data_IF_446879358449
#
_entry.id   IF_446879358449
#
_cell.length_a   1.000
_cell.length_b   1.000
_cell.length_c   1.000
_cell.angle_alpha   90.00
_cell.angle_beta   90.00
_cell.angle_gamma   90.00
#
_symmetry.space_group_name_H-M   'P 1'
#
loop_
_entity.id
_entity.type
_entity.pdbx_description
1 polymer ?
#
# COMPACT_ATOMS: atom_id res chain seq x y z
N UNK A 1 -6.44 26.87 19.65
CA UNK A 1 -7.20 27.68 18.61
C UNK A 1 -6.22 28.50 18.60
N UNK A 2 -5.74 29.80 18.66
CA UNK A 2 -4.86 30.07 18.95
C UNK A 2 -3.42 30.26 18.06
N UNK A 3 -2.69 29.09 18.57
CA UNK A 3 -1.53 28.30 17.34
C UNK A 3 -1.96 28.23 16.32
N UNK A 4 -2.80 27.32 15.85
CA UNK A 4 -3.83 27.42 14.51
C UNK A 4 -3.70 28.43 13.12
N UNK A 5 -3.92 29.30 13.51
CA UNK A 5 -4.45 30.39 13.07
C UNK A 5 -3.02 31.33 12.66
N UNK A 6 -2.23 31.64 13.88
CA UNK A 6 -1.06 31.81 13.46
C UNK A 6 0.22 31.12 12.52
N UNK A 7 0.08 29.85 12.46
CA UNK A 7 0.67 28.83 11.32
C UNK A 7 -0.14 28.83 9.88
N UNK A 8 -1.34 29.33 9.52
CA UNK A 8 -2.09 29.84 8.54
C UNK A 8 -1.49 30.39 7.68
N UNK A 9 -1.42 32.21 8.83
CA UNK A 9 -0.86 33.18 8.24
C UNK A 9 0.89 33.19 8.01
N UNK A 10 1.71 32.06 8.56
CA UNK A 10 3.19 32.83 8.34
C UNK A 10 3.43 31.87 7.00
N UNK A 11 2.32 30.68 6.87
CA UNK A 11 2.93 29.66 5.38
C UNK A 11 2.13 30.58 4.49
N UNK A 12 1.63 31.25 4.09
CA UNK A 12 1.42 32.05 3.36
C UNK A 12 2.19 32.81 2.57
N UNK A 13 3.70 33.27 2.71
CA UNK A 13 4.23 34.45 2.64
C UNK A 13 5.37 33.84 1.81
N UNK A 14 6.32 32.82 1.62
CA UNK A 14 7.24 32.53 1.78
C UNK A 14 8.02 31.55 1.08
N UNK A 15 6.93 30.34 0.59
CA UNK A 15 7.57 29.12 -0.14
C UNK A 15 6.56 28.63 -1.22
N UNK A 16 7.38 27.94 -2.47
CA UNK A 16 6.99 27.20 -3.65
C UNK A 16 5.47 26.14 -3.14
N UNK A 17 4.52 26.39 -3.86
CA UNK A 17 3.32 25.68 -3.71
C UNK A 17 3.81 23.78 -3.22
N UNK A 18 4.99 24.04 -4.12
CA UNK A 18 5.23 22.29 -3.47
C UNK A 18 6.36 21.91 -2.55
N UNK A 19 6.87 22.61 -1.65
CA UNK A 19 7.40 22.69 -0.44
C UNK A 19 6.38 23.29 0.76
N UNK A 20 4.94 23.85 0.56
CA UNK A 20 4.17 23.58 1.17
C UNK A 20 3.23 22.45 1.36
N UNK A 21 3.47 22.08 0.43
CA UNK A 21 2.45 20.11 0.29
C UNK A 21 3.96 19.27 1.30
N UNK A 22 4.82 19.07 0.99
CA UNK A 22 5.76 18.40 1.84
C UNK A 22 5.95 18.95 3.12
N UNK A 23 5.85 20.38 3.42
CA UNK A 23 5.51 21.04 4.68
C UNK A 23 4.47 20.47 5.44
N UNK A 24 2.91 20.69 4.98
CA UNK A 24 1.31 20.22 5.21
C UNK A 24 1.83 18.31 5.76
N UNK A 25 2.31 17.54 5.05
CA UNK A 25 2.80 16.17 4.87
C UNK A 25 3.43 15.98 6.18
N UNK A 26 4.65 16.18 6.29
CA UNK A 26 5.20 16.63 7.65
C UNK A 26 4.83 16.84 9.05
N UNK A 27 3.78 17.86 8.77
CA UNK A 27 3.06 18.45 10.24
C UNK A 27 2.10 17.38 10.69
N UNK A 28 1.43 16.72 9.32
CA UNK A 28 0.37 15.54 9.81
C UNK A 28 0.92 14.54 9.98
N UNK A 29 2.35 14.10 9.66
CA UNK A 29 2.61 13.13 10.19
C UNK A 29 3.78 13.19 11.44
N UNK A 30 3.66 14.46 11.93
CA UNK A 30 4.47 15.21 13.39
C UNK A 30 3.68 14.92 14.62
N UNK A 31 2.53 15.50 14.15
CA UNK A 31 0.59 15.49 14.85
C UNK A 31 0.44 13.99 14.97
N UNK A 32 0.26 13.18 13.93
CA UNK A 32 -0.22 12.12 14.39
C UNK A 32 1.13 11.08 15.33
N UNK A 33 2.75 11.23 15.19
CA UNK A 33 3.69 10.91 15.45
C UNK A 33 3.70 11.43 17.32
N UNK A 34 2.95 12.13 17.64
CA UNK A 34 2.55 12.97 19.21
C UNK A 34 1.07 12.03 19.53
N UNK A 35 0.22 11.80 18.29
CA UNK A 35 -1.28 11.31 18.91
C UNK A 35 -0.68 9.68 19.40
N UNK A 36 0.33 8.88 18.55
CA UNK A 36 0.70 7.69 18.73
C UNK A 36 1.34 7.50 20.01
N UNK A 37 2.05 8.58 20.55
CA UNK A 37 3.48 8.20 21.89
C UNK A 37 1.72 7.98 22.80
N UNK A 38 0.96 8.68 22.65
CA UNK A 38 -0.49 8.48 23.50
C UNK A 38 -0.94 7.45 23.88
N UNK A 39 -1.10 6.28 22.82
CA UNK A 39 -1.53 4.99 22.16
C UNK A 39 -0.87 4.00 22.35
N UNK A 40 0.44 3.86 23.28
CA UNK A 40 1.59 3.06 23.26
C UNK A 40 1.25 1.66 23.77
N UNK A 41 -0.14 1.02 24.06
CA UNK A 41 -0.55 0.14 24.66
C UNK A 41 -1.28 -1.36 23.80
N UNK A 42 -1.48 -0.50 22.75
CA UNK A 42 -2.21 -1.60 21.74
C UNK A 42 -1.67 -2.53 20.48
N UNK A 43 -0.28 -2.40 20.71
CA UNK A 43 0.81 -3.00 19.52
C UNK A 43 0.81 -4.33 19.19
N UNK A 44 0.72 -5.03 20.72
CA UNK A 44 0.74 -6.45 20.77
C UNK A 44 -0.99 -7.21 20.28
N UNK A 45 -1.86 -6.06 20.29
CA UNK A 45 -2.59 -7.05 19.39
C UNK A 45 -3.10 -7.26 17.96
N UNK A 46 -1.86 -6.20 17.37
CA UNK A 46 -2.52 -6.19 15.74
C UNK A 46 -1.80 -7.10 15.23
N UNK A 47 -0.38 -7.66 15.77
CA UNK A 47 -0.10 -8.81 15.24
C UNK A 47 -0.39 -10.28 15.64
N UNK A 48 -1.45 -10.03 16.77
CA UNK A 48 -1.56 -11.40 17.54
C UNK A 48 -3.10 -11.61 16.41
N UNK A 49 -3.70 -10.36 15.81
CA UNK A 49 -4.80 -10.44 14.81
C UNK A 49 -4.83 -11.08 13.51
N UNK A 50 -3.64 -10.98 13.03
CA UNK A 50 -3.17 -11.74 11.74
C UNK A 50 -3.34 -13.42 11.65
N UNK A 51 -3.20 -13.60 13.09
CA UNK A 51 -2.94 -14.83 13.35
C UNK A 51 -3.95 -15.43 13.96
N UNK A 52 -4.83 -14.71 13.88
CA UNK A 52 -6.63 -14.66 14.78
C UNK A 52 -7.22 -15.23 13.60
N UNK A 53 -8.40 -16.54 14.05
CA UNK A 53 -9.25 -16.87 12.80
C UNK A 53 -10.07 -15.43 12.15
N UNK A 54 -10.65 -14.32 13.16
CA UNK A 54 -10.83 -12.77 12.42
C UNK A 54 -9.83 -12.40 11.36
N UNK A 55 -9.08 -12.08 12.10
CA UNK A 55 -8.00 -11.98 10.79
C UNK A 55 -7.37 -12.58 9.61
N UNK A 56 -7.65 -13.64 9.62
CA UNK A 56 -7.41 -14.44 8.54
C UNK A 56 -8.41 -14.53 7.50
N UNK A 57 -10.10 -14.52 8.35
CA UNK A 57 -11.31 -14.38 7.23
C UNK A 57 -11.21 -12.78 7.09
N UNK A 58 -10.38 -11.73 7.48
CA UNK A 58 -10.74 -10.39 6.91
C UNK A 58 -9.62 -10.50 6.61
N UNK A 59 -8.86 -11.08 5.84
CA UNK A 59 -7.64 -10.76 4.96
C UNK A 59 -8.01 -11.49 3.60
N UNK A 60 -8.61 -12.69 3.99
CA UNK A 60 -8.98 -13.37 2.67
C UNK A 60 -10.25 -12.88 2.08
N UNK A 61 -10.99 -11.85 2.85
CA UNK A 61 -12.12 -11.40 2.00
C UNK A 61 -11.81 -10.17 1.20
N UNK A 62 -11.23 -9.47 2.23
CA UNK A 62 -10.57 -8.11 1.99
C UNK A 62 -9.67 -8.04 0.20
N UNK A 63 -8.86 -9.22 0.38
CA UNK A 63 -8.58 -9.66 -1.08
C UNK A 63 -9.45 -9.88 -1.91
N UNK A 64 -9.84 -10.86 -1.79
CA UNK A 64 -11.24 -11.21 -2.74
C UNK A 64 -12.11 -10.00 -2.98
N UNK A 65 -12.04 -9.50 -2.49
CA UNK A 65 -13.40 -8.28 -3.25
C UNK A 65 -12.31 -7.33 -4.04
N UNK A 66 -11.08 -6.84 -3.33
CA UNK A 66 -9.85 -6.29 -4.03
C UNK A 66 -9.57 -7.26 -5.44
N UNK A 67 -9.61 -8.29 -5.62
CA UNK A 67 -9.73 -8.63 -7.07
C UNK A 67 -10.75 -8.84 -7.75
N UNK A 68 -11.49 -8.56 -7.35
CA UNK A 68 -12.98 -8.24 -7.66
C UNK A 68 -13.68 -9.48 -8.11
N UNK A 69 -13.70 -10.77 -7.10
CA UNK A 69 -14.15 -12.04 -6.86
C UNK A 69 -15.34 -12.00 -6.59
N UNK A 70 -15.71 -10.93 -5.95
CA UNK A 70 -17.43 -10.04 -5.54
C UNK A 70 -17.42 -9.18 -6.25
N UNK A 71 -18.59 -9.54 -7.28
CA UNK A 71 -19.33 -7.93 -7.92
C UNK A 71 -19.54 -7.03 -7.19
N UNK A 72 -19.64 -5.64 -7.33
CA UNK A 72 -20.50 -4.32 -6.67
C UNK A 72 -21.38 -5.05 -6.56
N UNK A 73 -21.91 -4.14 -4.75
CA UNK A 73 -23.62 -5.00 -4.14
C UNK A 73 -23.80 -5.93 -4.36
N UNK A 74 -22.79 -7.35 -4.28
CA UNK A 74 -22.94 -8.57 -4.11
C UNK A 74 -23.55 -8.50 -2.62
N UNK A 75 -23.77 -9.58 -1.84
CA UNK A 75 -24.22 -9.93 -1.05
C UNK A 75 -23.49 -11.20 0.03
N UNK A 76 -22.61 -10.47 0.93
CA UNK A 76 -21.69 -11.17 1.51
C UNK A 76 -22.73 -12.09 2.71
N UNK A 77 -23.14 -13.40 2.40
CA UNK A 77 -23.92 -14.11 3.02
C UNK A 77 -22.85 -15.00 4.39
N UNK A 78 -22.61 -14.24 5.67
CA UNK A 78 -21.66 -15.18 6.89
C UNK A 78 -21.80 -16.77 6.53
N UNK A 79 -23.22 -17.17 6.31
CA UNK A 79 -23.26 -18.88 6.90
C UNK A 79 -22.76 -19.37 5.64
N UNK A 80 -22.53 -18.96 4.32
CA UNK A 80 -21.32 -19.13 3.06
C UNK A 80 -20.24 -19.35 3.44
N UNK A 81 -20.09 -18.01 3.49
CA UNK A 81 -18.22 -17.96 4.13
C UNK A 81 -18.06 -18.72 4.91
N UNK A 82 -18.29 -18.84 6.35
CA UNK A 82 -17.94 -19.44 7.01
C UNK A 82 -17.95 -20.69 7.16
N UNK A 83 -19.00 -21.80 6.52
CA UNK A 83 -18.86 -22.65 5.41
C UNK A 83 -17.67 -23.00 4.44
N UNK A 84 -17.11 -21.76 3.93
CA UNK A 84 -16.23 -22.20 2.32
C UNK A 84 -14.73 -22.22 3.35
N UNK A 85 -14.60 -21.20 4.74
CA UNK A 85 -13.61 -20.61 5.26
C UNK A 85 -13.49 -21.65 6.82
N UNK A 86 -14.35 -22.85 7.04
CA UNK A 86 -14.34 -24.14 7.97
C UNK A 86 -14.15 -22.64 8.96
N UNK A 87 -15.01 -21.90 9.37
CA UNK A 87 -15.43 -20.75 10.70
C UNK A 87 -16.35 -20.90 10.58
N UNK A 88 -17.10 -20.54 12.03
CA UNK A 88 -18.44 -19.83 12.84
C UNK A 88 -18.60 -18.84 12.37
N UNK A 89 -19.70 -18.23 12.24
CA UNK A 89 -20.34 -16.68 11.70
C UNK A 89 -19.48 -15.61 12.40
N UNK A 90 -18.97 -15.81 14.19
CA UNK A 90 -18.51 -14.70 14.18
C UNK A 90 -17.40 -14.02 13.94
N UNK A 91 -16.05 -14.94 13.42
CA UNK A 91 -15.40 -14.42 12.76
C UNK A 91 -15.49 -13.69 11.98
N UNK A 92 -16.57 -14.37 10.82
CA UNK A 92 -17.04 -13.75 9.66
C UNK A 92 -17.70 -12.52 9.94
N UNK A 93 -18.74 -11.97 10.75
CA UNK A 93 -19.43 -11.09 10.83
C UNK A 93 -18.44 -9.93 12.07
N UNK A 94 -17.39 -10.65 12.22
CA UNK A 94 -16.33 -9.36 12.97
C UNK A 94 -15.41 -8.66 11.60
N UNK A 95 -14.66 -10.10 10.48
CA UNK A 95 -14.15 -9.20 9.24
C UNK A 95 -14.91 -8.40 8.83
N UNK A 96 -16.40 -8.74 8.54
CA UNK A 96 -17.05 -7.50 7.64
C UNK A 96 -17.14 -6.53 8.23
N UNK A 97 -17.37 -5.76 9.64
CA UNK A 97 -17.45 -5.29 10.11
C UNK A 97 -15.74 -4.29 10.25
N UNK A 98 -14.92 -5.10 10.42
CA UNK A 98 -13.78 -4.38 10.13
C UNK A 98 -13.62 -3.99 8.57
N UNK A 99 -14.18 -4.99 7.51
CA UNK A 99 -14.21 -4.20 6.14
C UNK A 99 -15.18 -3.14 5.77
N UNK A 100 -16.06 -3.17 6.59
CA UNK A 100 -16.83 -1.71 6.50
C UNK A 100 -16.21 -0.79 7.10
N UNK A 101 -15.78 -0.87 8.30
CA UNK A 101 -14.88 0.35 8.22
C UNK A 101 -13.39 1.03 7.60
N UNK A 102 -12.97 -0.21 6.72
CA UNK A 102 -12.47 0.24 5.22
C UNK A 102 -13.29 1.02 4.02
N UNK A 103 -14.65 0.98 4.79
CA UNK A 103 -15.43 1.00 2.92
C UNK A 103 -16.07 0.26 1.84
N UNK A 104 -14.90 -1.23 2.09
CA UNK A 104 -15.38 -2.18 1.32
C UNK A 104 -16.58 -2.56 1.05
N UNK A 105 -17.00 -2.77 2.08
CA UNK A 105 -18.42 -3.47 2.32
C UNK A 105 -19.63 -2.42 3.30
N UNK A 106 -20.39 -2.34 2.89
CA UNK A 106 -21.42 -1.68 3.75
C UNK A 106 -23.12 -2.76 4.69
N UNK A 107 -22.67 -2.56 5.74
CA UNK A 107 -23.82 -3.51 6.71
C UNK A 107 -25.05 -2.66 6.48
N UNK A 108 -26.27 -3.18 6.06
CA UNK A 108 -27.83 -3.00 6.16
C UNK A 108 -28.36 -3.43 7.17
N UNK A 109 -28.62 -2.71 8.18
CA UNK A 109 -29.09 -3.53 9.43
C UNK A 109 -30.68 -4.28 8.89
N UNK A 110 -30.84 -5.67 9.85
CA UNK A 110 -31.35 -6.85 8.98
C UNK A 110 -31.64 -7.15 7.71
N UNK A 111 -30.65 -6.50 6.66
CA UNK A 111 -30.66 -6.78 4.82
C UNK A 111 -29.15 -7.93 5.19
N UNK A 112 -28.10 -7.61 5.52
CA UNK A 112 -27.08 -8.35 5.42
C UNK A 112 -25.89 -7.53 5.58
N UNK A 113 -24.61 -8.16 4.45
CA UNK A 113 -23.23 -7.03 4.09
C UNK A 113 -23.25 -7.05 2.67
N UNK A 114 -23.44 -5.80 2.25
CA UNK A 114 -22.99 -5.75 0.64
C UNK A 114 -21.79 -5.80 0.26
N UNK A 115 -20.92 -5.85 -0.72
CA UNK A 115 -19.76 -5.52 -1.40
C UNK A 115 -19.61 -4.06 -1.72
N UNK A 116 -19.27 -2.88 -1.54
CA UNK A 116 -19.08 -1.51 -1.93
C UNK A 116 -17.97 -1.84 -3.19
N UNK A 117 -16.95 -1.94 -2.32
CA UNK A 117 -15.85 -2.59 -3.56
C UNK A 117 -15.16 -0.98 -3.04
N UNK A 118 -13.79 -0.67 -4.26
CA UNK A 118 -13.07 0.38 -4.40
C UNK A 118 -13.81 1.28 -6.14
N UNK A 119 -14.11 2.11 -5.79
CA UNK A 119 -13.88 3.08 -6.94
C UNK A 119 -12.54 3.43 -7.83
N UNK A 120 -12.48 3.58 -9.34
CA UNK A 120 -11.21 4.26 -10.10
C UNK A 120 -10.74 5.29 -9.58
N UNK A 121 -11.84 6.25 -9.23
CA UNK A 121 -11.32 7.49 -8.39
C UNK A 121 -10.67 7.12 -6.88
N UNK A 122 -11.14 6.19 -6.14
CA UNK A 122 -10.36 5.99 -4.70
C UNK A 122 -9.18 4.87 -5.39
N UNK A 123 -8.94 4.18 -6.30
CA UNK A 123 -8.01 3.59 -6.80
C UNK A 123 -6.42 4.75 -7.12
N UNK A 124 -6.85 5.91 -8.09
CA UNK A 124 -6.37 7.05 -8.47
C UNK A 124 -5.84 7.86 -7.22
N UNK A 125 -6.91 8.42 -6.43
CA UNK A 125 -6.51 9.04 -4.94
C UNK A 125 -5.48 8.40 -3.87
N UNK A 126 -5.55 6.98 -3.98
CA UNK A 126 -4.69 6.00 -3.41
C UNK A 126 -3.09 5.92 -3.84
N UNK A 127 -2.96 5.53 -5.34
CA UNK A 127 -1.77 5.87 -6.17
C UNK A 127 -1.03 7.29 -5.53
N UNK A 128 -2.15 8.10 -5.77
CA UNK A 128 -1.37 9.82 -5.64
C UNK A 128 -1.08 9.86 -4.05
N UNK A 129 -1.61 9.43 -3.67
CA UNK A 129 -0.67 9.15 -1.77
C UNK A 129 0.41 8.28 -1.65
N UNK A 130 0.27 7.37 -2.37
CA UNK A 130 1.26 6.76 -2.25
C UNK A 130 2.70 7.01 -2.87
N UNK A 131 2.22 7.56 -3.77
CA UNK A 131 3.83 8.24 -4.92
C UNK A 131 4.22 9.06 -3.82
N UNK A 132 3.56 9.69 -3.07
CA UNK A 132 4.34 10.58 -2.23
C UNK A 132 4.88 10.13 -1.06
N UNK A 133 4.31 9.21 -0.59
CA UNK A 133 4.68 8.72 0.89
C UNK A 133 5.77 7.65 0.51
N UNK A 134 6.00 6.91 -0.79
CA UNK A 134 6.52 5.76 -1.38
C UNK A 134 8.10 6.22 -1.50
N UNK A 135 7.76 7.74 -1.64
CA UNK A 135 9.15 8.65 -2.25
C UNK A 135 9.71 9.08 -0.35
N UNK A 136 9.03 9.28 0.26
CA UNK A 136 9.51 9.92 1.30
C UNK A 136 10.15 8.18 2.46
N UNK A 137 9.20 7.07 1.95
CA UNK A 137 9.79 6.08 2.28
C UNK A 137 11.37 5.44 1.84
N UNK A 138 11.72 6.01 0.56
CA UNK A 138 13.29 5.61 -0.04
C UNK A 138 14.01 6.90 0.08
N UNK A 139 13.77 7.71 0.63
CA UNK A 139 14.50 8.77 0.79
C UNK A 139 14.94 8.74 2.32
N UNK A 140 14.17 8.02 3.34
CA UNK A 140 14.52 7.70 4.86
C UNK A 140 15.42 6.28 4.75
N UNK A 141 14.80 5.56 3.95
CA UNK A 141 15.83 3.77 3.87
C UNK A 141 17.12 4.74 3.47
N UNK A 142 17.46 5.81 2.68
CA UNK A 142 18.99 5.52 2.49
C UNK A 142 19.41 6.08 3.71
N UNK A 143 18.99 6.42 4.70
CA UNK A 143 19.87 6.56 6.02
C UNK A 143 19.50 5.17 7.11
N UNK A 144 18.51 4.50 6.78
CA UNK A 144 17.93 3.11 7.64
C UNK A 144 18.31 1.84 7.39
N UNK A 145 18.54 1.59 5.81
CA UNK A 145 18.53 0.50 5.38
C UNK A 145 19.92 -0.37 6.14
N UNK A 146 19.48 -1.40 6.51
CA UNK A 146 20.85 -2.58 6.97
C UNK A 146 21.57 -2.99 5.46
N UNK A 147 23.11 -3.46 5.29
CA UNK A 147 23.21 -4.10 4.32
C UNK A 147 22.35 -5.28 4.22
N UNK A 148 22.09 -5.98 5.00
CA UNK A 148 21.30 -7.32 4.72
C UNK A 148 20.07 -6.99 4.12
N UNK A 149 19.19 -6.16 4.05
CA UNK A 149 17.62 -5.57 3.70
C UNK A 149 18.44 -4.91 2.64
N UNK A 150 19.48 -4.78 1.84
CA UNK A 150 19.72 -4.20 0.80
C UNK A 150 20.47 -4.95 -0.11
N UNK A 151 20.63 -6.08 -0.05
CA UNK A 151 21.16 -7.86 -0.80
C UNK A 151 20.26 -8.18 -0.56
N UNK A 152 18.98 -8.19 -0.10
CA UNK A 152 17.77 -9.09 -0.14
C UNK A 152 16.75 -8.26 -1.00
N UNK A 153 17.15 -6.89 -1.42
CA UNK A 153 16.32 -6.35 -1.99
C UNK A 153 16.80 -6.02 -3.33
N UNK A 154 18.19 -6.13 -3.89
CA UNK A 154 18.83 -6.53 -4.68
C UNK A 154 18.84 -7.94 -5.69
N UNK A 155 18.66 -8.86 -4.64
CA UNK A 155 18.13 -10.25 -4.83
C UNK A 155 16.82 -10.20 -5.45
N UNK A 156 15.89 -9.67 -4.53
CA UNK A 156 14.50 -9.90 -5.06
C UNK A 156 14.44 -9.32 -6.63
N UNK A 157 14.92 -7.79 -6.98
CA UNK A 157 14.75 -6.90 -8.60
C UNK A 157 15.80 -7.94 -9.27
N UNK A 158 16.84 -8.74 -8.95
CA UNK A 158 17.55 -10.22 -10.02
C UNK A 158 16.76 -11.41 -10.16
N UNK A 159 16.41 -12.12 -9.13
CA UNK A 159 15.33 -12.46 -9.59
C UNK A 159 14.00 -12.23 -9.80
N UNK A 160 13.49 -11.02 -9.93
CA UNK A 160 12.29 -10.72 -10.81
C UNK A 160 12.63 -10.34 -12.34
N UNK A 161 13.63 -10.25 -12.45
CA UNK A 161 14.14 -10.33 -13.44
C UNK A 161 14.30 -11.59 -14.92
N UNK A 162 14.89 -12.78 -13.66
CA UNK A 162 14.91 -13.80 -14.23
C UNK A 162 13.75 -14.26 -14.45
N UNK A 163 12.95 -14.34 -13.74
CA UNK A 163 11.64 -15.20 -13.64
C UNK A 163 11.05 -13.95 -15.16
N UNK A 164 11.08 -12.53 -15.59
CA UNK A 164 10.38 -12.19 -16.18
C UNK A 164 10.71 -12.85 -17.71
N UNK A 165 12.26 -13.00 -17.45
CA UNK A 165 12.72 -13.49 -19.09
C UNK A 165 11.96 -14.84 -19.43
N UNK A 166 11.46 -15.29 -18.21
CA UNK A 166 10.77 -17.39 -18.39
C UNK A 166 9.26 -16.77 -18.60
N UNK A 167 9.00 -15.52 -18.30
CA UNK A 167 6.84 -15.16 -18.79
C UNK A 167 6.62 -16.06 -17.34
N UNK A 168 7.55 -16.15 -16.14
CA UNK A 168 6.97 -16.55 -15.00
C UNK A 168 6.45 -15.34 -13.85
N UNK A 169 5.37 -15.14 -14.50
CA UNK A 169 4.30 -13.51 -14.02
C UNK A 169 4.09 -13.67 -13.04
N UNK A 170 3.56 -14.38 -12.37
CA UNK A 170 3.12 -14.94 -11.09
C UNK A 170 4.72 -14.75 -9.53
N UNK A 171 5.67 -15.62 -10.18
CA UNK A 171 6.81 -15.05 -9.71
C UNK A 171 7.37 -13.42 -9.42
N UNK A 172 6.91 -13.10 -10.64
CA UNK A 172 7.82 -11.76 -10.68
C UNK A 172 6.23 -10.62 -9.90
N UNK A 173 5.14 -10.82 -9.88
CA UNK A 173 4.41 -10.43 -8.72
C UNK A 173 4.54 -10.35 -7.29
N UNK A 174 4.87 -12.18 -6.70
CA UNK A 174 5.76 -12.17 -5.46
C UNK A 174 7.15 -11.37 -5.44
N UNK A 175 7.79 -10.93 -6.12
CA UNK A 175 8.61 -10.77 -5.56
C UNK A 175 8.92 -8.95 -5.55
N UNK A 176 7.85 -8.49 -6.79
CA UNK A 176 7.41 -7.03 -7.02
C UNK A 176 6.92 -6.79 -4.98
N UNK A 177 6.10 -7.82 -4.54
CA UNK A 177 5.73 -7.55 -3.34
C UNK A 177 6.98 -8.07 -2.16
N UNK A 178 7.77 -8.34 -2.42
CA UNK A 178 9.18 -8.64 -1.60
C UNK A 178 9.69 -7.47 -1.62
N UNK A 179 10.01 -6.95 -2.39
CA UNK A 179 11.03 -5.77 -3.04
C UNK A 179 10.41 -4.67 -2.05
N UNK A 180 9.11 -4.24 -2.51
CA UNK A 180 8.01 -3.20 -1.52
C UNK A 180 8.33 -3.67 -0.09
N UNK A 181 8.19 -4.88 0.23
CA UNK A 181 7.92 -5.11 1.87
C UNK A 181 9.47 -4.43 2.26
N UNK A 182 10.17 -4.98 1.76
CA UNK A 182 11.81 -4.47 2.13
C UNK A 182 12.51 -3.34 2.26
N UNK A 183 11.64 -2.53 1.33
CA UNK A 183 11.96 -0.91 1.65
C UNK A 183 10.80 -0.21 2.72
N UNK A 184 9.45 -0.93 2.60
CA UNK A 184 8.75 -0.39 3.43
C UNK A 184 9.19 -0.29 5.37
N UNK A 185 9.70 -1.37 5.18
CA UNK A 185 10.60 -1.77 6.96
C UNK A 185 11.66 -0.95 6.72
N UNK A 186 12.49 -1.17 5.62
CA UNK A 186 13.92 -0.10 5.74
C UNK A 186 14.00 1.05 5.90
N UNK A 187 12.93 1.87 5.72
CA UNK A 187 13.03 3.24 6.23
C UNK A 187 12.52 3.69 7.63
N UNK A 188 12.97 2.78 8.54
CA UNK A 188 12.95 2.66 10.28
C UNK A 188 11.41 3.52 10.53
N UNK A 189 10.42 3.55 10.27
CA UNK A 189 9.62 4.58 10.78
C UNK A 189 8.78 3.05 10.62
N UNK A 190 7.93 2.95 11.26
CA UNK A 190 6.82 1.90 11.81
C UNK A 190 5.56 2.02 11.59
N UNK A 191 5.67 4.06 11.18
CA UNK A 191 4.12 4.45 11.24
C UNK A 191 3.80 4.35 9.39
N UNK A 192 5.19 4.97 8.97
CA UNK A 192 4.85 5.13 7.59
C UNK A 192 4.80 3.92 6.85
N UNK A 193 5.66 2.58 7.83
CA UNK A 193 5.90 1.06 7.09
C UNK A 193 4.25 0.91 6.72
N UNK A 194 3.46 0.67 7.82
CA UNK A 194 2.40 0.63 8.19
C UNK A 194 1.07 0.88 7.30
N UNK A 195 0.84 2.45 7.09
CA UNK A 195 0.67 2.83 5.94
C UNK A 195 0.76 2.42 4.36
N UNK A 196 2.14 2.18 4.47
CA UNK A 196 2.55 1.41 3.17
C UNK A 196 1.91 0.38 2.63
N UNK A 197 1.74 -0.44 3.81
CA UNK A 197 1.23 -1.89 4.01
C UNK A 197 -0.16 -2.00 3.94
N UNK A 198 -0.73 -1.19 4.32
CA UNK A 198 -2.03 -0.85 4.21
C UNK A 198 -2.62 -0.78 2.49
N UNK A 199 -1.98 0.51 2.43
CA UNK A 199 -1.95 0.97 0.69
C UNK A 199 -1.45 0.32 -0.60
N UNK A 200 -0.67 -0.77 -0.29
CA UNK A 200 -0.50 -1.82 -1.32
C UNK A 200 -0.95 -2.79 -1.54
N UNK A 201 -2.21 -3.66 -0.56
CA UNK A 201 -2.80 -3.97 -0.45
C UNK A 201 -4.24 -3.44 -1.70
N UNK A 202 -4.56 -2.15 -1.78
CA UNK A 202 -5.57 -1.73 -2.38
C UNK A 202 -4.52 -1.74 -3.83
N UNK A 203 -3.24 -1.90 -3.93
CA UNK A 203 -2.74 -2.18 -5.28
C UNK A 203 -2.68 -3.02 -6.07
N UNK A 204 -3.46 -4.11 -5.48
CA UNK A 204 -3.22 -5.70 -5.69
C UNK A 204 -3.47 -5.64 -7.45
N UNK A 205 -4.81 -5.18 -7.68
CA UNK A 205 -5.41 -5.01 -9.18
C UNK A 205 -4.73 -4.22 -9.74
N UNK A 206 -3.87 -3.83 -9.99
CA UNK A 206 -2.87 -2.37 -10.93
C UNK A 206 -1.85 -3.08 -11.12
N UNK A 207 -1.21 -4.20 -10.36
CA UNK A 207 0.57 -4.77 -10.23
C UNK A 207 0.01 -5.91 -11.21
N UNK A 208 -1.59 -6.81 -10.77
CA UNK A 208 -1.17 -7.76 -11.57
C UNK A 208 -1.86 -7.35 -13.10
N UNK A 209 -2.46 -6.18 -13.58
CA UNK A 209 -2.04 -6.10 -14.87
C UNK A 209 -0.60 -5.46 -14.94
N UNK A 210 -0.29 -4.83 -14.13
CA UNK A 210 1.40 -4.31 -14.98
C UNK A 210 2.16 -5.31 -14.93
N UNK A 211 2.20 -6.14 -14.13
CA UNK A 211 3.34 -7.23 -14.24
C UNK A 211 2.65 -9.01 -14.87
N UNK A 212 1.27 -8.50 -15.87
CA UNK A 212 1.00 -9.41 -16.38
C UNK A 212 2.05 -9.74 -18.18
N UNK A 213 2.38 -8.72 -18.35
CA UNK A 213 3.24 -9.03 -19.95
C UNK A 213 4.70 -8.46 -19.35
N UNK A 214 5.30 -9.27 -20.31
CA UNK A 214 7.09 -9.36 -20.20
C UNK A 214 7.66 -7.84 -20.53
N UNK A 215 7.35 -6.84 -21.02
CA UNK A 215 7.49 -5.36 -22.02
C UNK A 215 6.89 -4.62 -20.37
N UNK A 216 6.19 -5.00 -19.65
CA UNK A 216 5.57 -3.81 -18.43
C UNK A 216 6.35 -4.35 -17.03
N UNK A 217 6.85 -5.99 -17.38
CA UNK A 217 7.58 -6.41 -15.85
C UNK A 217 8.56 -5.62 -15.80
N UNK A 218 9.37 -5.91 -17.12
CA UNK A 218 10.80 -5.10 -17.63
C UNK A 218 11.05 -3.63 -16.86
N UNK A 219 9.87 -2.96 -17.50
CA UNK A 219 9.60 -1.47 -16.98
C UNK A 219 9.52 -1.69 -16.08
N UNK A 220 8.88 -2.39 -14.56
CA UNK A 220 8.89 -2.00 -13.68
C UNK A 220 9.86 -2.37 -12.83
N UNK A 221 10.65 -3.98 -13.36
CA UNK A 221 12.14 -3.88 -12.78
C UNK A 221 13.06 -2.88 -13.18
N UNK A 222 13.08 -2.06 -14.07
CA UNK A 222 14.75 -1.33 -14.27
C UNK A 222 13.95 -0.10 -13.14
N UNK A 223 12.82 0.07 -12.93
CA UNK A 223 12.43 1.31 -11.87
C UNK A 223 12.90 0.87 -10.49
N UNK A 224 12.77 -0.31 -10.04
CA UNK A 224 12.64 -0.96 -9.03
C UNK A 224 14.65 -1.29 -9.08
N UNK A 225 15.24 -0.97 -9.93
CA UNK A 225 16.96 -1.27 -10.22
C UNK A 225 17.28 0.52 -9.56
N UNK A 226 16.81 1.28 -10.41
CA UNK A 226 17.17 2.60 -10.07
C UNK A 226 17.04 3.14 -8.83
N UNK A 227 15.77 2.24 -8.04
CA UNK A 227 15.45 3.21 -6.39
C UNK A 227 17.06 2.21 -5.94
N UNK A 228 17.10 0.98 -5.67
CA UNK A 228 17.90 0.22 -5.19
C UNK A 228 19.65 0.60 -5.26
N UNK A 229 19.82 1.12 -6.79
CA UNK A 229 20.58 2.27 -6.40
C UNK A 229 20.82 3.48 -5.80
N UNK A 230 19.97 4.15 -6.29
CA UNK A 230 19.78 5.36 -5.28
C UNK A 230 19.70 5.31 -3.96
N UNK A 231 19.26 4.26 -3.18
CA UNK A 231 19.75 3.99 -1.88
C UNK A 231 20.82 3.35 -1.77
N UNK A 232 21.52 2.42 -2.36
CA UNK A 232 23.19 2.05 -1.92
C UNK A 232 24.11 3.15 -1.70
N UNK A 233 24.05 4.29 -3.10
CA UNK A 233 24.64 5.55 -3.40
C UNK A 233 24.12 6.47 -2.39
N UNK A 234 23.15 5.96 -1.51
CA UNK A 234 22.46 7.25 -0.44
C UNK A 234 22.09 8.54 -1.33
N UNK A 235 21.28 8.88 -2.44
CA UNK A 235 21.10 9.73 -2.61
C UNK A 235 19.91 9.53 -2.79
N UNK A 236 19.47 10.46 -1.62
CA UNK A 236 18.22 10.38 -0.73
C UNK A 236 17.11 11.35 -2.02
N UNK A 237 17.59 12.89 -2.48
CA UNK A 237 16.84 12.84 -3.71
C UNK A 237 16.34 11.83 -4.64
N UNK A 238 17.36 11.46 -4.93
CA UNK A 238 16.89 10.21 -6.33
C UNK A 238 16.10 9.24 -6.04
N UNK A 239 16.50 8.66 -4.69
CA UNK A 239 15.47 7.76 -4.38
C UNK A 239 14.09 7.93 -3.97
N UNK A 240 13.81 9.06 -3.46
CA UNK A 240 12.44 9.66 -3.17
C UNK A 240 12.05 9.88 -4.37
N UNK A 241 12.28 10.64 -5.71
CA UNK A 241 12.14 10.93 -7.16
C UNK A 241 12.13 9.97 -8.16
N UNK A 242 12.62 8.74 -8.19
CA UNK A 242 12.46 7.30 -8.65
C UNK A 242 11.00 6.51 -7.83
N UNK A 243 11.24 6.31 -7.03
CA UNK A 243 9.72 6.03 -5.84
C UNK A 243 8.46 6.22 -5.91
N UNK A 244 8.73 7.72 -6.28
CA UNK A 244 7.51 8.30 -6.59
C UNK A 244 7.01 8.35 -8.06
N UNK A 245 7.93 8.41 -8.84
CA UNK A 245 7.79 8.21 -10.16
C UNK A 245 7.00 6.97 -10.65
N UNK A 246 8.05 6.00 -9.72
CA UNK A 246 6.95 3.95 -10.31
C UNK A 246 6.00 3.99 -9.94
N UNK A 247 5.47 4.86 -8.83
CA UNK A 247 4.10 4.62 -8.51
C UNK A 247 3.15 5.44 -9.52
N UNK A 248 3.42 6.74 -9.94
CA UNK A 248 2.76 7.31 -10.99
C UNK A 248 2.95 6.18 -12.13
N UNK A 249 3.95 5.91 -12.61
CA UNK A 249 3.91 4.66 -13.89
C UNK A 249 3.32 3.83 -14.21
N UNK A 250 3.31 3.45 -12.79
CA UNK A 250 2.06 2.30 -12.58
C UNK A 250 0.75 2.61 -13.10
N UNK A 251 0.30 3.41 -12.53
CA UNK A 251 -0.95 3.55 -12.41
C UNK A 251 -1.09 3.88 -14.37
N UNK A 252 -0.62 5.08 -14.34
CA UNK A 252 -0.55 5.63 -16.36
C UNK A 252 -0.28 3.91 -16.97
N UNK A 253 0.22 3.01 -16.58
CA UNK A 253 0.43 1.62 -17.34
C UNK A 253 -0.96 1.42 -17.57
N UNK A 254 -2.23 0.98 -15.98
CA UNK A 254 -2.83 0.63 -16.18
C UNK A 254 -4.24 1.09 -17.42
N UNK A 255 -3.61 2.75 -16.94
CA UNK A 255 -4.95 3.18 -17.75
C UNK A 255 -5.10 3.17 -19.04
N UNK A 256 -3.89 2.69 -19.54
CA UNK A 256 -3.10 2.53 -21.02
C UNK A 256 -3.56 0.97 -21.48
N UNK A 257 -3.65 0.24 -20.38
CA UNK A 257 -3.80 -1.02 -20.59
C UNK A 257 -5.16 -1.40 -20.93
N UNK A 258 -6.35 -0.47 -20.33
CA UNK A 258 -7.44 -0.39 -19.40
C UNK A 258 -8.22 0.50 -21.14
N UNK A 259 -7.34 1.34 -22.07
CA UNK A 259 -8.08 2.13 -22.88
C UNK A 259 -7.75 0.73 -24.16
N UNK A 260 -6.61 0.50 -24.44
CA UNK A 260 -6.53 -0.77 -25.75
C UNK A 260 -7.40 -1.88 -25.60
N UNK A 261 -8.58 -2.14 -24.38
CA UNK A 261 -9.69 -3.12 -24.92
C UNK A 261 -10.77 -2.73 -25.33
#
# INVERSE_FOLDING_TARGET
MIRVLIFNTLVKVCFPVQACLQLKVYYILYAWRLRIKMDNMDNSYELADSHSLRGRVFGRLREDILLGKYKDKEELKEVVIGKELGVSRTPVREALRQLELEGLVTIIPNKGAYVTGISDKDVNDIFMIRSYLEGLCAAWACENITEEQLEEMEESVFLAEFHAEKEHFEQVVELDNKFHKILYHACGSRVLSKLLVDYHHYAQKVRKVNLSEEKRAKHSILEHKRIVEAIRNKNVKAAEEYAHDHIMESIKRMHDAEADV
#
